data_IF_447276537187
#
_entry.id   IF_447276537187
#
_cell.length_a   1.000
_cell.length_b   1.000
_cell.length_c   1.000
_cell.angle_alpha   90.00
_cell.angle_beta   90.00
_cell.angle_gamma   90.00
#
_symmetry.space_group_name_H-M   'P 1'
#
loop_
_entity.id
_entity.type
_entity.pdbx_description
1 polymer ?
#
# COMPACT_ATOMS: atom_id res chain seq x y z
N UNK A 1 -33.28 1.23 -4.41
CA UNK A 1 -32.87 0.15 -3.73
C UNK A 1 -31.46 0.55 -4.17
N UNK A 2 -30.98 1.21 -5.09
CA UNK A 2 -29.36 1.62 -5.71
C UNK A 2 -28.85 2.45 -4.75
N UNK A 3 -29.64 3.25 -4.22
CA UNK A 3 -29.03 4.42 -3.27
C UNK A 3 -28.38 3.92 -1.83
N UNK A 4 -29.50 3.05 -1.86
CA UNK A 4 -28.85 1.98 0.23
C UNK A 4 -27.77 1.68 -0.44
N UNK A 5 -27.96 0.31 -1.57
CA UNK A 5 -26.61 -0.14 -1.79
C UNK A 5 -25.62 0.70 -2.42
N UNK A 6 -25.49 1.64 -2.52
CA UNK A 6 -24.22 2.87 -2.74
C UNK A 6 -24.04 2.88 -1.05
N UNK A 7 -24.49 3.44 -0.65
CA UNK A 7 -24.15 3.58 0.54
C UNK A 7 -23.48 3.01 1.44
N UNK A 8 -24.01 1.80 1.93
CA UNK A 8 -23.37 0.24 2.00
C UNK A 8 -22.18 0.23 1.59
N UNK A 9 -21.72 0.08 0.28
CA UNK A 9 -20.66 -0.12 -0.59
C UNK A 9 -19.73 1.17 -0.15
N UNK A 10 -19.84 2.43 0.07
CA UNK A 10 -18.69 3.42 0.61
C UNK A 10 -18.59 3.62 1.85
N UNK A 11 -19.72 2.75 2.60
CA UNK A 11 -19.54 2.82 4.16
C UNK A 11 -18.23 1.43 4.43
N UNK A 12 -18.65 0.44 3.79
CA UNK A 12 -17.74 -0.37 3.57
C UNK A 12 -16.06 -0.55 3.19
N UNK A 13 -15.82 0.61 2.22
CA UNK A 13 -14.74 0.85 1.66
C UNK A 13 -13.88 1.76 2.94
N UNK A 14 -14.78 2.80 3.33
CA UNK A 14 -14.38 3.33 4.36
C UNK A 14 -14.06 3.10 5.31
N UNK A 15 -14.54 1.82 5.94
CA UNK A 15 -13.76 0.54 7.00
C UNK A 15 -12.82 0.36 6.77
N UNK A 16 -12.68 -0.02 5.70
CA UNK A 16 -11.32 -1.16 4.79
C UNK A 16 -9.82 0.13 4.58
N UNK A 17 -10.54 1.33 4.31
CA UNK A 17 -9.29 2.62 4.36
C UNK A 17 -8.89 2.65 5.98
N UNK A 18 -9.92 2.98 6.71
CA UNK A 18 -9.60 3.07 8.34
C UNK A 18 -8.53 2.27 8.70
N UNK A 19 -9.32 0.71 8.60
CA UNK A 19 -8.41 -0.48 9.12
C UNK A 19 -6.73 -0.54 8.61
N UNK A 20 -6.82 -0.12 7.38
CA UNK A 20 -5.31 -0.10 6.31
C UNK A 20 -4.94 1.08 6.98
N UNK A 21 -5.11 2.31 7.72
CA UNK A 21 -4.65 3.41 8.33
C UNK A 21 -3.92 3.04 9.91
N UNK A 22 -5.04 2.19 10.37
CA UNK A 22 -4.48 2.01 11.81
C UNK A 22 -3.39 0.98 12.25
N UNK A 23 -3.74 0.06 10.88
CA UNK A 23 -2.65 -0.96 10.98
C UNK A 23 -1.73 -0.44 10.72
N UNK A 24 -1.43 0.56 9.62
CA UNK A 24 0.08 0.99 8.96
C UNK A 24 0.58 1.92 10.04
N UNK A 25 -0.40 3.02 10.82
CA UNK A 25 -0.04 3.58 12.14
C UNK A 25 0.73 2.68 13.36
N UNK A 26 0.26 1.44 13.56
CA UNK A 26 0.67 0.19 14.64
C UNK A 26 1.90 -0.08 14.10
N UNK A 27 2.46 -0.12 12.64
CA UNK A 27 3.48 -0.89 12.13
C UNK A 27 4.47 0.43 12.42
N UNK A 28 4.06 1.47 12.06
CA UNK A 28 4.98 2.89 11.96
C UNK A 28 5.54 2.86 13.46
N UNK A 29 4.21 2.76 14.55
CA UNK A 29 4.71 3.11 16.09
C UNK A 29 5.68 1.92 16.65
N UNK A 30 5.28 0.88 16.05
CA UNK A 30 6.08 -0.51 16.70
C UNK A 30 7.59 -0.02 15.79
N UNK A 31 8.11 0.45 14.34
CA UNK A 31 9.49 1.05 14.04
C UNK A 31 9.87 2.06 15.17
N UNK A 32 9.32 3.07 14.93
CA UNK A 32 9.68 4.13 16.10
C UNK A 32 10.03 3.95 17.40
N UNK A 33 9.24 3.24 17.85
CA UNK A 33 9.58 3.21 19.63
C UNK A 33 10.57 1.78 19.92
N UNK A 34 11.25 1.18 18.88
CA UNK A 34 11.44 -0.44 18.55
C UNK A 34 10.88 -1.26 19.59
N UNK A 35 9.44 -0.67 19.77
CA UNK A 35 8.54 -2.00 20.30
C UNK A 35 8.66 -3.67 19.86
N UNK A 36 8.84 -3.83 18.80
CA UNK A 36 8.60 -4.83 17.78
C UNK A 36 9.99 -5.53 17.59
N UNK A 37 11.30 -4.66 18.10
CA UNK A 37 12.48 -5.07 17.84
C UNK A 37 13.30 -6.17 19.42
N UNK A 38 12.38 -5.87 20.81
CA UNK A 38 12.28 -6.18 21.68
C UNK A 38 11.41 -7.40 21.88
N UNK A 39 9.85 -7.71 21.22
CA UNK A 39 9.30 -8.41 22.01
C UNK A 39 8.85 -9.46 20.74
N UNK A 40 9.35 -9.41 19.28
CA UNK A 40 8.83 -10.52 18.45
C UNK A 40 10.20 -11.11 17.50
N UNK A 41 11.47 -10.39 18.06
CA UNK A 41 12.33 -11.20 17.13
C UNK A 41 13.15 -12.22 18.06
N UNK A 42 12.29 -13.66 18.57
CA UNK A 42 12.99 -14.61 18.77
C UNK A 42 12.29 -15.33 17.17
N UNK A 43 13.57 -15.92 16.72
CA UNK A 43 13.66 -16.33 15.66
C UNK A 43 12.66 -17.58 15.08
N UNK A 44 11.92 -17.63 15.42
CA UNK A 44 10.69 -18.95 15.43
C UNK A 44 9.95 -19.22 13.86
N UNK A 45 9.93 -17.72 13.28
CA UNK A 45 9.40 -17.83 12.21
C UNK A 45 10.15 -16.66 11.16
N UNK A 46 11.08 -16.71 10.30
CA UNK A 46 11.51 -16.54 9.75
C UNK A 46 11.25 -15.43 7.95
N UNK A 47 9.80 -15.86 8.08
CA UNK A 47 8.85 -15.02 7.38
C UNK A 47 8.14 -13.74 7.86
N UNK A 48 8.41 -13.37 9.29
CA UNK A 48 7.76 -12.39 9.67
C UNK A 48 8.97 -11.33 9.86
N UNK A 49 9.63 -10.83 8.57
CA UNK A 49 10.10 -9.61 8.30
C UNK A 49 9.55 -8.47 8.50
N UNK A 50 10.09 -7.69 9.06
CA UNK A 50 9.29 -6.32 9.55
C UNK A 50 8.62 -5.18 8.79
N UNK A 51 7.48 -4.89 7.94
CA UNK A 51 7.39 -3.80 7.03
C UNK A 51 8.30 -2.87 7.15
N UNK A 52 9.18 -2.47 6.52
CA UNK A 52 9.55 -1.40 6.12
C UNK A 52 8.90 -0.05 6.55
N UNK A 53 10.02 0.84 7.12
CA UNK A 53 9.02 1.75 7.64
C UNK A 53 8.91 2.51 6.14
N UNK A 54 9.21 2.62 5.26
CA UNK A 54 8.90 3.18 3.99
C UNK A 54 7.32 3.01 3.15
N UNK A 55 7.49 1.34 3.31
CA UNK A 55 6.28 1.12 2.95
C UNK A 55 5.08 1.07 3.66
N UNK A 56 5.45 1.08 5.15
CA UNK A 56 4.10 1.12 6.08
C UNK A 56 4.08 2.92 6.08
N UNK A 57 4.70 4.09 5.34
CA UNK A 57 4.01 5.29 5.61
C UNK A 57 3.50 5.51 4.10
N UNK A 58 3.81 4.69 3.31
CA UNK A 58 3.17 4.66 1.66
C UNK A 58 1.64 4.19 1.86
N UNK A 59 1.63 2.92 2.51
CA UNK A 59 0.41 2.11 3.18
C UNK A 59 -0.53 3.30 3.97
N UNK A 60 0.09 3.79 4.79
CA UNK A 60 -0.65 4.83 5.46
C UNK A 60 -1.12 6.09 4.91
N UNK A 61 -0.79 6.56 3.74
CA UNK A 61 -0.55 7.81 2.72
C UNK A 61 -1.69 6.97 1.86
N UNK A 62 -1.46 5.65 1.28
CA UNK A 62 -2.72 4.74 0.30
C UNK A 62 -3.89 4.87 1.04
N UNK A 63 -4.21 4.52 2.07
CA UNK A 63 -5.38 4.33 2.88
C UNK A 63 -5.98 5.88 3.21
N UNK A 64 -5.25 6.98 3.76
CA UNK A 64 -5.95 8.13 3.41
C UNK A 64 -6.06 8.68 2.01
N UNK A 65 -5.84 8.55 1.40
CA UNK A 65 -5.99 8.57 -0.40
C UNK A 65 -6.99 7.79 -0.74
N UNK A 66 -7.30 6.77 -0.56
CA UNK A 66 -8.80 5.64 -0.47
C UNK A 66 -9.88 6.50 0.01
N UNK A 67 -9.99 6.46 1.57
CA UNK A 67 -10.70 7.35 2.16
C UNK A 67 -11.28 8.66 1.53
N UNK A 68 -10.22 9.34 1.22
CA UNK A 68 -10.77 10.75 0.24
C UNK A 68 -11.71 10.79 -0.86
N UNK A 69 -11.00 9.14 -1.51
CA UNK A 69 -11.87 9.23 -2.61
C UNK A 69 -13.41 8.75 -2.46
N UNK A 70 -13.29 7.86 -1.09
CA UNK A 70 -14.89 7.48 -0.98
C UNK A 70 -15.45 8.48 0.17
N UNK A 71 -15.11 9.35 0.26
CA UNK A 71 -15.56 10.92 0.54
C UNK A 71 -15.92 11.62 0.20
N UNK A 72 -15.50 11.84 -0.88
CA UNK A 72 -15.63 12.62 -2.35
C UNK A 72 -17.26 11.84 -3.88
N UNK A 73 -16.92 10.55 -3.10
CA UNK A 73 -18.46 9.44 -3.89
C UNK A 73 -19.05 10.15 -3.14
N UNK A 74 -18.94 10.80 -1.89
CA UNK A 74 -20.58 10.82 -0.97
C UNK A 74 -21.21 12.17 -0.92
N UNK A 75 -19.57 12.87 -1.11
CA UNK A 75 -19.81 14.79 -0.48
C UNK A 75 -19.93 15.34 -1.65
N UNK A 76 -21.10 16.31 -2.70
CA UNK A 76 -21.55 16.76 -3.57
C UNK A 76 -20.23 18.22 -3.25
N UNK A 77 -19.71 18.24 -2.31
CA UNK A 77 -19.27 19.84 -2.53
C UNK A 77 -18.15 19.17 -1.13
N UNK A 78 -16.68 19.51 -1.51
CA UNK A 78 -16.08 19.15 0.03
C UNK A 78 -14.14 19.48 -0.58
N UNK A 79 -14.03 20.69 0.10
CA UNK A 79 -12.40 20.94 -0.34
C UNK A 79 -11.29 20.27 0.32
N UNK A 80 -11.72 19.00 -0.02
CA UNK A 80 -10.66 17.78 0.41
C UNK A 80 -9.43 17.52 -0.72
N UNK A 81 -9.08 18.72 -1.29
CA UNK A 81 -8.26 18.66 -2.34
C UNK A 81 -6.69 18.61 -1.74
N UNK A 82 -6.58 19.88 -0.75
CA UNK A 82 -5.09 19.14 -0.41
C UNK A 82 -4.64 18.17 0.50
N UNK A 83 -5.64 17.40 1.45
CA UNK A 83 -5.27 16.16 1.69
C UNK A 83 -4.79 15.31 1.10
N UNK A 84 -5.97 14.84 -0.04
CA UNK A 84 -5.76 14.36 -1.46
C UNK A 84 -4.01 14.16 -1.79
N UNK A 85 -3.51 15.74 -2.20
CA UNK A 85 -2.61 16.40 -2.40
C UNK A 85 -1.41 15.91 -1.58
N UNK A 86 -1.53 15.98 -0.51
CA UNK A 86 -0.71 15.98 0.43
C UNK A 86 -0.27 14.07 0.47
N UNK A 87 -1.48 13.25 0.52
CA UNK A 87 -0.81 11.98 0.28
C UNK A 87 -0.49 11.53 -0.89
N UNK A 88 -1.03 11.86 -2.13
CA UNK A 88 -0.48 11.37 -3.43
C UNK A 88 1.48 11.71 -3.68
N UNK A 89 1.26 13.49 -2.66
CA UNK A 89 2.65 13.76 -3.05
C UNK A 89 3.94 12.77 -1.86
N UNK A 90 3.02 12.44 -1.14
CA UNK A 90 3.83 11.65 -0.03
C UNK A 90 3.94 10.16 -0.66
N UNK A 91 3.24 9.63 -1.44
CA UNK A 91 3.58 8.28 -1.82
C UNK A 91 4.68 8.68 -2.75
N UNK A 92 4.54 9.59 -3.53
CA UNK A 92 5.42 9.48 -5.07
C UNK A 92 6.92 9.59 -4.34
N UNK A 93 7.01 10.63 -3.14
CA UNK A 93 8.32 10.96 -2.90
C UNK A 93 8.91 9.61 -2.04
N UNK A 94 8.27 8.82 -1.78
CA UNK A 94 8.37 7.57 -1.08
C UNK A 94 8.95 7.00 -2.27
N UNK A 95 7.82 6.32 -3.51
CA UNK A 95 8.54 5.89 -4.64
C UNK A 95 10.03 6.78 -5.30
N UNK A 96 10.22 7.59 -5.54
CA UNK A 96 11.09 8.01 -5.68
C UNK A 96 12.11 7.97 -5.11
N UNK A 97 12.31 8.21 -3.78
CA UNK A 97 13.01 7.60 -2.62
C UNK A 97 13.38 6.14 -2.64
N UNK A 98 12.85 5.20 -2.80
CA UNK A 98 13.18 3.91 -2.98
C UNK A 98 13.84 3.57 -4.30
N UNK A 99 13.53 4.45 -5.64
CA UNK A 99 14.74 4.30 -6.73
C UNK A 99 15.56 4.87 -6.94
N UNK A 100 16.34 6.05 -5.80
CA UNK A 100 17.04 6.73 -5.92
C UNK A 100 17.96 5.65 -5.06
N UNK A 101 17.68 5.40 -3.90
CA UNK A 101 18.19 4.37 -2.64
C UNK A 101 18.61 2.95 -3.76
N UNK A 102 17.80 2.44 -4.80
CA UNK A 102 18.14 1.04 -5.69
C UNK A 102 19.50 1.65 -6.52
N UNK A 103 19.70 3.17 -7.10
CA UNK A 103 20.96 3.61 -8.05
C UNK A 103 22.11 3.66 -7.42
N UNK A 104 21.52 4.89 -5.95
CA UNK A 104 22.91 4.86 -4.76
C UNK A 104 23.17 4.08 -3.80
N UNK A 105 23.76 3.43 -3.76
CA UNK A 105 24.16 2.64 -2.30
C UNK A 105 25.02 3.54 -1.75
N UNK A 106 24.22 3.38 -0.43
CA UNK A 106 24.93 3.94 1.23
C UNK A 106 24.89 5.01 1.91
N UNK A 107 24.27 5.35 1.85
CA UNK A 107 23.88 6.80 2.59
C UNK A 107 23.17 5.98 4.11
N UNK A 108 23.17 6.91 5.32
CA UNK A 108 22.67 6.82 6.72
C UNK A 108 20.81 6.59 6.46
N UNK A 109 20.63 7.67 5.50
CA UNK A 109 19.17 7.85 5.51
C UNK A 109 18.61 6.55 4.61
N UNK A 110 19.40 5.81 4.00
CA UNK A 110 18.97 4.78 3.40
C UNK A 110 18.81 3.37 4.19
N UNK A 111 19.48 3.77 5.30
CA UNK A 111 18.98 2.47 6.59
C UNK A 111 17.88 3.08 7.01
N UNK A 112 17.77 3.70 7.40
CA UNK A 112 15.97 4.46 7.70
C UNK A 112 15.32 3.77 7.10
N UNK A 113 15.18 4.28 5.89
CA UNK A 113 14.06 4.06 4.69
C UNK A 113 14.22 2.52 4.57
N UNK A 114 14.94 1.60 4.57
CA UNK A 114 15.29 0.08 4.45
C UNK A 114 15.35 -0.82 5.59
N UNK A 115 15.33 -0.41 6.89
CA UNK A 115 15.17 -1.08 7.84
C UNK A 115 15.90 -1.95 8.20
N UNK A 116 17.73 -1.90 7.69
CA UNK A 116 18.70 -2.29 7.90
C UNK A 116 19.10 -2.92 8.79
N UNK A 117 19.13 -2.53 9.82
CA UNK A 117 19.98 -2.99 11.51
C UNK A 117 19.99 -4.39 11.79
N UNK A 118 19.03 -5.01 11.23
CA UNK A 118 18.58 -6.79 11.59
C UNK A 118 18.93 -7.26 10.72
N UNK A 119 19.12 -7.06 9.34
CA UNK A 119 19.51 -8.07 8.06
C UNK A 119 21.03 -7.59 7.31
N UNK A 120 21.92 -6.30 8.21
CA UNK A 120 22.76 -6.61 7.51
C UNK A 120 23.91 -8.02 8.17
N UNK A 121 23.17 -8.84 9.22
CA UNK A 121 23.83 -9.90 9.71
C UNK A 121 23.67 -10.81 9.13
N UNK A 122 22.47 -10.97 8.21
CA UNK A 122 22.63 -12.29 7.29
C UNK A 122 22.98 -12.17 5.72
N UNK A 123 23.56 -10.86 5.51
CA UNK A 123 24.20 -11.21 3.77
C UNK A 123 23.61 -11.32 2.59
N UNK A 124 22.01 -10.50 3.25
CA UNK A 124 20.96 -10.99 1.85
C UNK A 124 20.95 -9.61 1.22
N UNK A 125 21.68 -9.65 -0.21
CA UNK A 125 22.53 -8.52 -0.67
C UNK A 125 21.54 -8.25 -1.44
N UNK A 126 19.94 -8.23 -1.51
CA UNK A 126 19.36 -7.54 -2.36
C UNK A 126 18.16 -6.61 -1.23
N UNK A 127 18.89 -5.29 -0.54
CA UNK A 127 18.43 -4.30 -0.33
C UNK A 127 16.99 -3.50 -1.24
N UNK A 128 16.94 -3.94 -2.40
CA UNK A 128 16.13 -3.41 -3.29
C UNK A 128 14.24 -3.69 -3.39
N UNK A 129 13.33 -2.61 -3.23
CA UNK A 129 11.99 -3.24 -3.07
C UNK A 129 11.45 -4.22 -3.91
N UNK A 130 9.96 -4.78 -3.49
CA UNK A 130 9.65 -5.89 -4.06
C UNK A 130 8.85 -4.80 -5.58
N UNK A 131 9.37 -5.48 -6.58
CA UNK A 131 9.00 -4.81 -8.05
C UNK A 131 6.99 -4.80 -7.90
N UNK A 132 6.73 -5.95 -7.27
CA UNK A 132 5.10 -5.84 -6.80
C UNK A 132 5.02 -4.73 -6.16
N UNK A 133 5.20 -4.65 -4.97
CA UNK A 133 5.06 -3.35 -4.42
C UNK A 133 5.09 -1.95 -4.91
N UNK A 134 6.15 -1.70 -5.36
CA UNK A 134 6.50 -0.73 -6.26
C UNK A 134 5.08 -0.46 -7.52
N UNK A 135 4.97 -1.47 -8.11
CA UNK A 135 4.07 -1.34 -9.46
C UNK A 135 2.91 -1.03 -8.60
N UNK A 136 2.25 -1.75 -7.52
CA UNK A 136 1.25 -1.28 -6.76
C UNK A 136 1.34 0.21 -6.36
N UNK A 137 2.24 0.47 -5.67
CA UNK A 137 2.51 1.89 -5.43
C UNK A 137 2.36 2.79 -6.29
N UNK A 138 2.64 2.51 -7.16
CA UNK A 138 2.48 3.36 -8.62
C UNK A 138 0.98 3.87 -9.32
N UNK A 139 0.47 2.29 -9.35
CA UNK A 139 -0.84 2.57 -10.02
C UNK A 139 -1.38 3.42 -9.03
N UNK A 140 -1.17 2.94 -7.80
CA UNK A 140 -2.14 3.95 -6.21
C UNK A 140 -2.19 5.25 -6.46
N UNK A 141 -0.78 5.62 -6.72
CA UNK A 141 -0.10 7.00 -6.64
C UNK A 141 -0.84 7.83 -8.34
N UNK A 142 -1.25 7.14 -9.34
CA UNK A 142 -1.47 7.51 -10.38
C UNK A 142 -3.28 7.73 -10.33
N UNK A 143 -4.00 6.99 -9.74
CA UNK A 143 -5.15 6.86 -8.73
C UNK A 143 -5.22 7.84 -8.32
N UNK A 144 -4.67 8.28 -7.60
CA UNK A 144 -4.40 9.87 -6.85
C UNK A 144 -4.89 10.76 -7.28
N UNK A 145 -3.59 11.29 -8.61
CA UNK A 145 -3.25 11.96 -9.28
C UNK A 145 -4.39 12.06 -9.94
N UNK A 146 -4.75 11.01 -10.83
CA UNK A 146 -6.10 11.33 -11.83
C UNK A 146 -7.30 11.82 -11.11
N UNK A 147 -7.21 11.56 -9.66
CA UNK A 147 -8.58 11.70 -8.73
C UNK A 147 -8.60 13.08 -8.38
N UNK A 148 -7.59 13.81 -8.20
CA UNK A 148 -7.47 15.13 -8.31
C UNK A 148 -7.70 15.75 -8.83
N UNK A 149 -7.39 15.63 -10.53
CA UNK A 149 -7.86 16.66 -11.75
C UNK A 149 -8.92 16.51 -11.96
N UNK A 150 -9.67 14.71 -11.67
CA UNK A 150 -11.57 14.60 -11.93
C UNK A 150 -11.70 13.13 -10.89
N UNK A 151 -13.06 13.14 -10.52
CA UNK A 151 -12.98 11.75 -10.12
C UNK A 151 -12.86 10.77 -11.53
N UNK A 152 -12.44 9.79 -11.02
CA UNK A 152 -11.85 8.93 -11.97
C UNK A 152 -13.12 8.05 -12.59
N UNK A 153 -12.91 7.45 -13.36
CA UNK A 153 -13.99 6.61 -14.56
C UNK A 153 -14.05 5.65 -13.66
N UNK A 154 -15.16 5.19 -13.36
CA UNK A 154 -15.21 3.59 -12.22
C UNK A 154 -14.66 2.66 -12.99
N UNK A 155 -14.81 2.43 -14.40
CA UNK A 155 -13.94 1.36 -15.02
C UNK A 155 -12.19 1.58 -14.71
N UNK A 156 -11.41 2.75 -14.73
CA UNK A 156 -10.22 2.77 -14.23
C UNK A 156 -9.71 2.77 -12.83
N UNK A 157 -10.24 3.07 -11.92
CA UNK A 157 -10.58 2.59 -10.43
C UNK A 157 -11.30 1.06 -10.23
N UNK A 158 -11.83 0.60 -11.04
CA UNK A 158 -12.20 -1.00 -11.37
C UNK A 158 -10.70 -1.41 -11.58
N UNK A 159 -10.27 -1.07 -12.40
CA UNK A 159 -9.05 -1.97 -13.36
C UNK A 159 -7.33 -1.64 -12.36
N UNK A 160 -7.53 -0.68 -11.35
CA UNK A 160 -6.35 -0.81 -10.56
C UNK A 160 -6.51 -1.53 -9.42
N UNK A 161 -7.74 -1.05 -9.25
CA UNK A 161 -8.02 -2.10 -7.97
C UNK A 161 -8.24 -3.36 -8.53
N UNK A 162 -8.02 -3.88 -9.09
CA UNK A 162 -8.00 -5.61 -9.80
C UNK A 162 -6.70 -5.75 -9.60
N UNK A 163 -5.89 -4.48 -10.46
CA UNK A 163 -4.09 -5.29 -10.45
C UNK A 163 -3.88 -5.30 -9.08
N UNK A 164 -4.00 -4.25 -8.06
CA UNK A 164 -3.47 -3.86 -6.94
C UNK A 164 -3.90 -5.13 -5.86
N UNK A 165 -5.16 -5.34 -6.31
CA UNK A 165 -5.62 -6.37 -5.45
C UNK A 165 -5.20 -8.34 -6.01
N UNK A 166 -4.84 -8.61 -7.40
CA UNK A 166 -3.99 -9.58 -7.76
C UNK A 166 -2.78 -9.84 -7.51
N UNK A 167 -1.68 -8.56 -6.97
CA UNK A 167 -0.60 -8.41 -6.65
C UNK A 167 -0.73 -8.88 -5.09
N UNK A 168 -1.24 -8.43 -4.49
CA UNK A 168 -1.13 -8.67 -2.93
C UNK A 168 -1.98 -10.19 -3.10
N UNK A 169 -3.01 -10.45 -3.14
CA UNK A 169 -3.59 -12.08 -3.47
C UNK A 169 -2.66 -13.10 -3.84
N UNK A 170 -2.11 -13.00 -4.97
CA UNK A 170 -0.79 -13.51 -5.74
C UNK A 170 -0.05 -13.68 -4.55
N UNK A 171 0.71 -12.77 -3.61
CA UNK A 171 1.48 -12.91 -2.56
C UNK A 171 1.26 -13.70 -1.68
N UNK A 172 -0.11 -13.51 -1.19
CA UNK A 172 -1.03 -14.30 -0.03
C UNK A 172 -0.38 -15.32 -0.12
N UNK A 173 -1.16 -15.92 -1.29
CA UNK A 173 -1.22 -17.38 -2.00
C UNK A 173 0.17 -17.82 -1.73
N UNK A 174 0.91 -17.04 -2.40
CA UNK A 174 2.57 -17.36 -2.57
C UNK A 174 3.10 -17.79 -1.08
N UNK A 175 2.71 -17.16 -0.04
CA UNK A 175 2.77 -17.62 1.47
C UNK A 175 1.99 -19.01 1.94
N UNK A 176 0.67 -19.07 1.93
CA UNK A 176 0.14 -20.53 2.04
C UNK A 176 0.25 -21.41 0.93
N UNK A 177 1.02 -21.43 0.01
CA UNK A 177 1.72 -22.80 -0.71
C UNK A 177 2.94 -22.48 -0.81
N UNK A 178 3.72 -21.88 0.13
CA UNK A 178 5.35 -22.02 0.02
C UNK A 178 5.74 -21.45 -1.11
N UNK A 179 5.60 -21.25 -1.99
CA UNK A 179 6.28 -20.61 -3.31
C UNK A 179 6.81 -18.93 -3.74
N UNK A 180 8.09 -19.62 -3.54
CA UNK A 180 8.77 -17.95 -3.41
C UNK A 180 8.32 -16.87 -4.80
N UNK A 181 8.39 -17.42 -6.31
CA UNK A 181 8.20 -16.96 -7.33
C UNK A 181 6.37 -16.15 -6.85
N UNK A 182 5.56 -16.67 -6.30
CA UNK A 182 3.92 -16.27 -6.32
C UNK A 182 4.46 -14.81 -4.64
N UNK A 183 5.44 -15.10 -3.73
CA UNK A 183 5.67 -14.10 -3.05
C UNK A 183 6.36 -12.55 -3.64
N UNK A 184 6.48 -12.66 -5.33
CA UNK A 184 7.53 -11.96 -6.51
C UNK A 184 8.79 -11.88 -5.41
N UNK A 185 9.31 -12.85 -4.63
CA UNK A 185 10.95 -13.22 -4.51
C UNK A 185 11.28 -13.24 -5.98
N UNK A 186 12.42 -11.90 -6.01
CA UNK A 186 13.43 -12.73 -7.26
C UNK A 186 14.94 -13.04 -6.77
N UNK A 187 15.32 -13.98 -6.78
CA UNK A 187 16.89 -14.58 -6.02
C UNK A 187 17.58 -13.73 -6.59
N UNK A 188 18.04 -12.79 -5.98
CA UNK A 188 20.03 -11.82 -6.28
C UNK A 188 19.08 -10.14 -6.79
N UNK A 189 17.73 -10.00 -7.43
CA UNK A 189 17.21 -9.13 -8.16
C UNK A 189 16.35 -7.99 -6.83
N UNK A 190 15.09 -8.92 -5.88
CA UNK A 190 14.59 -8.31 -5.34
C UNK A 190 13.60 -9.05 -4.47
N UNK A 191 13.46 -8.48 -2.86
CA UNK A 191 13.23 -9.13 -1.77
C UNK A 191 11.67 -9.66 -2.27
N UNK A 192 11.05 -10.23 -1.95
CA UNK A 192 9.47 -11.20 -1.85
C UNK A 192 8.99 -9.97 -0.81
N UNK A 193 7.79 -9.52 -1.67
CA UNK A 193 6.31 -8.75 -0.49
C UNK A 193 6.02 -9.88 0.61
N UNK A 194 6.74 -9.05 1.65
CA UNK A 194 6.19 -9.19 3.03
C UNK A 194 4.31 -9.52 2.95
N UNK A 195 4.40 -10.82 3.96
CA UNK A 195 3.04 -11.57 4.17
C UNK A 195 1.85 -9.82 4.52
N UNK A 196 2.27 -9.09 5.58
CA UNK A 196 1.43 -8.19 6.06
C UNK A 196 1.56 -7.01 4.37
N UNK A 197 1.96 -6.80 4.05
CA UNK A 197 2.05 -5.85 2.88
C UNK A 197 1.00 -6.15 1.96
N UNK A 198 1.20 -7.74 2.18
CA UNK A 198 0.50 -8.60 0.81
C UNK A 198 -1.20 -8.34 1.27
N UNK A 199 -0.88 -8.75 2.49
CA UNK A 199 -2.52 -8.23 2.97
C UNK A 199 -3.40 -6.98 2.61
N UNK A 200 -2.48 -5.97 3.38
CA UNK A 200 -2.93 -4.70 3.11
C UNK A 200 -3.01 -4.30 1.62
N UNK A 201 -2.05 -4.50 0.39
CA UNK A 201 -2.25 -4.64 -0.81
C UNK A 201 -3.79 -5.05 -0.76
N UNK A 202 -4.09 -6.22 -0.70
CA UNK A 202 -5.17 -6.91 -1.43
C UNK A 202 -6.21 -5.76 -0.36
N UNK A 203 -6.62 -6.35 0.37
CA UNK A 203 -7.40 -4.77 1.06
C UNK A 203 -7.70 -3.43 0.67
N UNK A 204 -6.26 -2.63 0.19
CA UNK A 204 -6.57 -1.77 -0.28
C UNK A 204 -7.16 -1.90 -2.32
N UNK A 205 -6.53 -2.72 -2.83
CA UNK A 205 -7.09 -3.32 -4.09
C UNK A 205 -8.62 -3.90 -3.97
N UNK A 206 -8.99 -4.31 -3.12
CA UNK A 206 -10.55 -4.55 -2.84
C UNK A 206 -11.11 -3.23 -2.55
N UNK A 207 -10.82 -2.50 -2.09
CA UNK A 207 -11.30 -0.67 -1.90
C UNK A 207 -11.65 -0.15 -2.76
N UNK A 208 -10.47 -0.08 -3.95
CA UNK A 208 -10.59 0.54 -5.36
C UNK A 208 -11.64 -0.39 -6.31
N UNK A 209 -11.85 -1.74 -6.06
CA UNK A 209 -12.61 -2.47 -6.80
C UNK A 209 -13.89 -2.30 -6.59
N UNK A 210 -14.14 -2.05 -5.12
CA UNK A 210 -15.67 -1.86 -5.07
C UNK A 210 -16.00 -0.43 -5.15
N UNK A 211 -15.25 0.57 -5.10
CA UNK A 211 -15.46 1.69 -5.17
C UNK A 211 -15.55 1.93 -7.12
N UNK A 212 -14.93 1.12 -7.82
CA UNK A 212 -15.02 0.91 -9.07
C UNK A 212 -16.30 0.19 -9.60
N UNK A 213 -17.29 -0.18 -8.76
CA UNK A 213 -18.50 -0.93 -9.03
C UNK A 213 -19.48 0.24 -9.03
N UNK A 214 -19.16 0.84 -8.30
CA UNK A 214 -20.27 2.74 -7.97
C UNK A 214 -20.67 3.20 -9.34
N UNK A 215 -21.26 2.59 -9.63
CA UNK A 215 -21.95 3.05 -10.95
C UNK A 215 -22.19 4.51 -11.19
N UNK A 216 -21.58 5.67 -11.87
CA UNK A 216 -21.88 7.25 -11.65
C UNK A 216 -23.13 7.30 -12.37
N UNK A 217 -24.55 8.25 -11.44
CA UNK A 217 -25.68 8.51 -12.30
C UNK A 217 -25.26 8.69 -13.73
N UNK A 218 -26.05 8.44 -14.83
CA UNK A 218 -25.98 8.97 -15.87
C UNK A 218 -26.95 10.48 -16.04
N UNK A 219 -26.43 11.95 -16.26
CA UNK A 219 -26.65 12.49 -15.56
C UNK A 219 -25.60 13.74 -14.97
N UNK A 220 -24.40 13.69 -15.13
CA UNK A 220 -23.37 14.20 -14.70
C UNK A 220 -22.40 14.68 -15.78
#
# INVERSE_FOLDING_TARGET
>A
MDLLLREDKVFLVKIMAVMIVLASAVILLGWVFELFDIFLYPPIMPQWIGVRFSASLSFLFSGLLLLQIARAHQSRHGDFSNVMAVSCMGIFLIIIGMLFTSFYAQTSVDQMLLGNAANAIKGDLSAAPSIGAMVAFSLIALVGVLSMINLPKPSRLFTAGLVVAAIGGMSVAGYFLNIPILCLDLAGVCTGMELTSSVLFFMLGLGFVILGTIRKRPGS
#
